data_IF_399131730055
#
_entry.id   IF_399131730055
#
_cell.length_a   1.000
_cell.length_b   1.000
_cell.length_c   1.000
_cell.angle_alpha   90.00
_cell.angle_beta   90.00
_cell.angle_gamma   90.00
#
_symmetry.space_group_name_H-M   'P 1'
#
loop_
_entity.id
_entity.type
_entity.pdbx_description
1 polymer ?
#
# COMPACT_ATOMS: atom_id res chain seq x y z
N UNK A 1 -44.73 46.63 -23.09
CA UNK A 1 -43.56 46.92 -22.18
C UNK A 1 -43.55 45.59 -21.18
N UNK A 2 -42.59 44.65 -21.17
CA UNK A 2 -41.28 44.70 -21.18
C UNK A 2 -40.66 43.31 -21.53
N UNK A 3 -39.87 44.33 -22.53
CA UNK A 3 -39.07 43.00 -23.61
C UNK A 3 -38.13 42.40 -22.65
N UNK A 4 -38.25 40.80 -22.37
CA UNK A 4 -36.68 40.47 -22.32
C UNK A 4 -35.98 39.52 -23.79
N UNK A 5 -35.34 40.61 -24.33
CA UNK A 5 -34.48 39.99 -25.43
C UNK A 5 -33.50 38.61 -25.36
N UNK A 6 -33.60 37.81 -25.78
CA UNK A 6 -33.33 36.58 -26.06
C UNK A 6 -32.07 36.65 -26.74
N UNK A 7 -30.54 37.59 -26.39
CA UNK A 7 -29.28 37.89 -27.21
C UNK A 7 -29.00 36.42 -27.41
N UNK A 8 -27.63 36.34 -28.54
CA UNK A 8 -27.26 35.18 -28.92
C UNK A 8 -26.15 35.09 -28.42
N UNK A 9 -25.61 34.10 -28.90
CA UNK A 9 -23.98 33.13 -28.70
C UNK A 9 -23.76 33.03 -27.41
N UNK A 10 -23.11 31.30 -27.51
CA UNK A 10 -22.00 31.15 -27.24
C UNK A 10 -21.82 29.82 -27.99
N UNK A 11 -20.97 29.15 -28.92
CA UNK A 11 -21.01 28.08 -29.70
C UNK A 11 -19.80 27.30 -28.64
N UNK A 12 -20.32 27.11 -27.60
CA UNK A 12 -19.80 25.77 -26.29
C UNK A 12 -19.52 24.85 -27.19
N UNK A 13 -17.96 24.29 -26.76
CA UNK A 13 -17.18 22.91 -27.41
C UNK A 13 -18.45 21.92 -26.77
N UNK A 14 -18.96 21.38 -27.46
CA UNK A 14 -20.27 19.93 -26.50
C UNK A 14 -18.35 18.69 -26.21
N UNK A 15 -19.44 18.04 -25.25
CA UNK A 15 -18.64 16.64 -24.74
C UNK A 15 -18.88 16.05 -24.89
N UNK A 16 -19.18 15.07 -25.90
CA UNK A 16 -19.69 13.21 -26.19
C UNK A 16 -18.96 13.09 -25.94
N UNK A 17 -19.84 11.46 -25.19
CA UNK A 17 -19.11 10.33 -24.83
C UNK A 17 -18.45 9.31 -25.72
N UNK A 18 -16.90 9.06 -25.16
CA UNK A 18 -16.49 8.13 -26.12
C UNK A 18 -16.48 6.65 -25.77
N UNK A 19 -17.79 5.66 -25.10
CA UNK A 19 -18.03 4.82 -24.78
C UNK A 19 -18.86 3.93 -26.39
N UNK A 20 -17.59 3.23 -26.61
CA UNK A 20 -18.42 2.08 -27.87
C UNK A 20 -19.70 1.62 -27.52
N UNK A 21 -20.59 2.58 -28.92
CA UNK A 21 -22.04 2.29 -29.07
C UNK A 21 -22.56 3.24 -27.94
N UNK A 22 -21.85 4.46 -27.54
CA UNK A 22 -23.14 5.43 -26.64
C UNK A 22 -22.83 6.79 -27.47
N UNK A 23 -23.86 7.40 -28.49
CA UNK A 23 -24.24 8.55 -28.82
C UNK A 23 -24.39 9.82 -28.13
N UNK A 24 -24.31 10.19 -26.57
CA UNK A 24 -24.95 10.87 -25.89
C UNK A 24 -24.15 11.89 -25.87
N UNK A 25 -24.21 13.26 -26.21
CA UNK A 25 -23.52 14.38 -25.71
C UNK A 25 -24.04 15.59 -25.04
N UNK A 26 -23.11 16.33 -24.30
CA UNK A 26 -23.56 16.75 -22.89
C UNK A 26 -22.92 18.71 -23.12
N UNK A 27 -23.76 19.73 -22.88
CA UNK A 27 -22.98 21.04 -23.05
C UNK A 27 -21.91 21.53 -21.64
N UNK A 28 -22.36 20.50 -20.44
CA UNK A 28 -21.02 20.57 -19.81
C UNK A 28 -20.57 19.56 -19.39
N UNK A 29 -18.80 19.69 -19.09
CA UNK A 29 -17.95 18.66 -18.89
C UNK A 29 -18.51 17.54 -17.80
N UNK A 30 -18.93 18.28 -16.40
CA UNK A 30 -19.80 17.94 -15.36
C UNK A 30 -20.75 16.57 -15.50
N UNK A 31 -21.40 17.41 -16.22
CA UNK A 31 -22.79 16.21 -17.06
C UNK A 31 -22.17 15.50 -17.81
N UNK A 32 -21.37 15.29 -18.61
CA UNK A 32 -20.79 14.14 -19.53
C UNK A 32 -19.60 12.96 -18.02
N UNK A 33 -18.95 13.56 -17.57
CA UNK A 33 -18.51 12.76 -16.06
C UNK A 33 -19.31 12.37 -15.74
N UNK A 34 -20.31 12.63 -15.20
CA UNK A 34 -21.73 11.81 -14.38
C UNK A 34 -22.42 10.76 -15.50
N UNK A 35 -22.47 10.71 -16.55
CA UNK A 35 -22.78 9.68 -17.44
C UNK A 35 -21.80 9.05 -17.75
N UNK A 36 -20.95 9.13 -18.07
CA UNK A 36 -19.61 8.38 -18.17
C UNK A 36 -19.15 7.03 -17.51
N UNK A 37 -19.27 7.33 -15.63
CA UNK A 37 -19.67 7.25 -14.68
C UNK A 37 -20.27 5.83 -14.89
N UNK A 38 -21.30 5.66 -15.23
CA UNK A 38 -22.84 5.13 -16.06
C UNK A 38 -22.11 3.77 -16.37
N UNK A 39 -21.45 4.09 -17.88
CA UNK A 39 -20.59 2.65 -18.44
C UNK A 39 -19.48 2.22 -17.39
N UNK A 40 -19.27 2.71 -16.50
CA UNK A 40 -17.95 2.33 -15.98
C UNK A 40 -18.31 1.65 -14.20
N UNK A 41 -19.75 1.89 -14.21
CA UNK A 41 -20.52 1.17 -12.56
C UNK A 41 -19.90 2.05 -11.48
N UNK A 42 -20.25 3.05 -11.50
CA UNK A 42 -20.07 3.97 -10.35
C UNK A 42 -20.54 3.35 -9.22
N UNK A 43 -19.92 3.43 -7.88
CA UNK A 43 -19.85 2.81 -6.78
C UNK A 43 -20.97 3.76 -6.29
N UNK A 44 -22.05 3.41 -5.50
CA UNK A 44 -22.75 3.83 -4.59
C UNK A 44 -22.70 4.51 -3.41
N UNK A 45 -23.73 5.86 -2.90
CA UNK A 45 -23.60 6.40 -1.95
C UNK A 45 -24.66 5.33 -1.08
N UNK A 46 -23.91 5.53 0.18
CA UNK A 46 -24.81 4.20 1.11
C UNK A 46 -25.34 5.38 2.38
N UNK A 47 -26.69 4.96 2.33
CA UNK A 47 -27.47 5.44 3.52
C UNK A 47 -26.77 4.86 5.44
N UNK A 48 -25.58 5.40 5.78
CA UNK A 48 -25.46 5.32 6.62
C UNK A 48 -26.30 4.38 8.02
N UNK A 49 -28.15 4.86 7.70
CA UNK A 49 -28.90 4.59 8.83
C UNK A 49 -29.95 3.45 8.72
N UNK A 50 -29.81 2.84 7.27
CA UNK A 50 -30.62 1.99 6.51
C UNK A 50 -30.03 1.31 5.47
N UNK A 51 -29.02 1.65 5.17
CA UNK A 51 -28.13 0.74 4.12
C UNK A 51 -28.25 0.87 2.86
N UNK A 52 -29.11 1.95 2.70
CA UNK A 52 -29.86 2.27 0.95
C UNK A 52 -29.02 2.48 0.33
N UNK A 53 -28.56 1.92 -1.20
CA UNK A 53 -27.70 2.66 -2.03
C UNK A 53 -28.37 3.58 -3.03
N UNK A 54 -27.54 4.92 -3.14
CA UNK A 54 -28.00 6.17 -3.94
C UNK A 54 -27.11 6.15 -5.28
N UNK A 55 -27.31 6.03 -6.17
CA UNK A 55 -26.32 6.81 -7.87
C UNK A 55 -25.68 8.16 -7.62
N UNK A 56 -25.88 9.06 -6.16
CA UNK A 56 -25.42 10.32 -5.96
C UNK A 56 -25.44 10.78 -4.84
N UNK A 57 -24.51 11.20 -4.34
CA UNK A 57 -24.61 11.98 -3.18
C UNK A 57 -25.54 13.03 -2.59
N UNK A 58 -26.00 13.75 -3.90
CA UNK A 58 -27.36 15.09 -3.33
C UNK A 58 -28.52 13.59 -3.15
N UNK A 59 -28.73 12.92 -3.80
CA UNK A 59 -30.06 12.10 -3.29
C UNK A 59 -29.77 11.04 -2.38
N UNK A 60 -29.10 10.79 -2.00
CA UNK A 60 -28.50 10.29 -0.18
C UNK A 60 -28.78 11.41 0.47
N UNK A 61 -28.47 12.81 0.85
CA UNK A 61 -28.82 13.56 1.81
C UNK A 61 -30.16 13.78 1.54
N UNK A 62 -30.52 13.92 0.31
CA UNK A 62 -32.34 14.01 0.57
C UNK A 62 -33.14 12.88 1.30
N UNK A 63 -32.47 11.50 0.74
CA UNK A 63 -33.30 10.73 1.46
C UNK A 63 -32.91 10.61 3.18
N UNK A 64 -31.15 10.82 3.75
CA UNK A 64 -31.67 10.64 5.31
C UNK A 64 -32.11 11.91 5.98
N UNK A 65 -32.68 13.39 5.27
CA UNK A 65 -33.63 14.35 6.08
C UNK A 65 -34.90 13.93 5.92
N UNK A 66 -35.35 13.16 4.54
CA UNK A 66 -36.60 12.61 4.75
C UNK A 66 -36.76 11.18 5.66
N UNK A 67 -36.11 10.14 5.54
CA UNK A 67 -36.58 9.29 6.03
C UNK A 67 -36.14 9.18 7.63
N UNK A 68 -34.65 9.76 7.87
CA UNK A 68 -33.82 9.39 9.24
C UNK A 68 -34.87 10.62 9.77
N UNK A 69 -35.46 11.97 9.55
CA UNK A 69 -35.39 13.05 10.41
C UNK A 69 -34.66 13.63 10.94
N UNK A 70 -32.80 13.45 10.35
CA UNK A 70 -31.92 14.23 10.69
C UNK A 70 -32.01 15.19 10.29
N UNK A 71 -32.03 17.13 10.90
CA UNK A 71 -31.54 17.87 10.93
C UNK A 71 -30.54 18.29 10.48
N UNK A 72 -29.34 17.76 11.00
CA UNK A 72 -27.62 18.24 11.33
C UNK A 72 -26.72 17.60 9.90
N UNK A 73 -26.43 18.23 9.87
CA UNK A 73 -25.83 18.37 8.26
C UNK A 73 -24.81 17.47 8.11
N UNK A 74 -24.95 15.87 7.32
CA UNK A 74 -23.50 15.27 7.05
C UNK A 74 -22.87 15.43 6.14
N UNK A 75 -22.61 17.03 5.74
CA UNK A 75 -21.23 17.73 5.23
C UNK A 75 -21.86 19.00 5.28
N UNK A 76 -21.03 19.70 6.44
CA UNK A 76 -20.18 21.17 5.81
C UNK A 76 -19.42 21.42 6.95
N UNK A 77 -18.45 21.88 5.87
CA UNK A 77 -17.84 22.87 6.81
C UNK A 77 -16.58 23.33 8.05
N UNK A 78 -16.05 22.56 8.91
CA UNK A 78 -15.57 23.03 9.86
C UNK A 78 -15.29 24.40 10.05
N UNK A 79 -16.47 24.75 10.76
CA UNK A 79 -16.04 25.85 11.20
C UNK A 79 -14.61 26.74 10.84
N UNK A 80 -14.08 27.50 9.83
CA UNK A 80 -12.93 28.38 10.01
C UNK A 80 -12.47 29.10 11.01
N UNK A 81 -11.30 28.25 11.80
CA UNK A 81 -10.50 29.14 13.24
C UNK A 81 -10.84 30.71 13.17
N UNK A 82 -11.24 31.48 13.70
CA UNK A 82 -11.24 33.21 13.59
C UNK A 82 -10.09 33.56 13.08
N UNK A 83 -8.75 33.60 12.47
CA UNK A 83 -7.54 33.82 11.94
C UNK A 83 -7.28 33.35 10.28
N UNK A 84 -8.02 32.38 10.04
CA UNK A 84 -8.23 31.88 8.77
C UNK A 84 -9.66 32.27 8.17
N UNK A 85 -10.65 32.55 9.18
CA UNK A 85 -11.61 33.56 8.41
C UNK A 85 -11.65 34.96 8.08
N UNK A 86 -10.77 35.60 9.26
CA UNK A 86 -10.49 37.22 9.18
C UNK A 86 -9.48 37.15 7.56
N UNK A 87 -8.54 36.33 7.14
CA UNK A 87 -8.06 36.45 6.05
C UNK A 87 -8.61 36.06 5.18
N UNK A 88 -9.76 35.06 5.04
CA UNK A 88 -10.25 34.60 3.90
C UNK A 88 -9.10 33.63 3.72
N UNK A 89 -8.89 32.97 4.56
CA UNK A 89 -7.96 31.22 3.78
C UNK A 89 -8.71 30.03 4.31
N UNK A 90 -8.08 29.17 3.57
CA UNK A 90 -8.83 27.91 3.54
C UNK A 90 -8.61 27.70 5.04
N UNK A 91 -9.45 26.80 5.92
CA UNK A 91 -9.29 26.37 7.07
C UNK A 91 -9.47 24.72 6.78
N UNK A 92 -8.62 24.16 7.47
CA UNK A 92 -9.07 23.02 7.44
C UNK A 92 -9.05 22.18 8.71
N UNK A 93 -9.39 23.27 9.55
CA UNK A 93 -9.80 22.54 11.34
C UNK A 93 -8.55 21.84 12.01
N UNK A 94 -9.62 21.57 12.72
CA UNK A 94 -7.97 20.63 14.15
C UNK A 94 -7.75 22.08 15.09
N UNK A 95 -7.62 21.65 16.65
CA UNK A 95 -6.36 22.58 16.84
C UNK A 95 -5.21 22.11 17.44
N UNK A 96 -3.92 23.28 17.25
CA UNK A 96 -4.31 24.44 16.38
C UNK A 96 -4.23 23.60 14.93
N UNK A 97 -4.99 24.83 13.98
CA UNK A 97 -5.04 24.13 12.21
C UNK A 97 -3.73 24.44 11.61
N UNK A 98 -3.37 23.82 10.69
CA UNK A 98 -2.41 23.61 9.98
C UNK A 98 -2.13 25.22 9.01
N UNK A 99 -3.08 25.91 9.02
CA UNK A 99 -2.45 27.16 8.28
C UNK A 99 -2.00 28.04 9.63
N UNK A 100 -2.93 28.53 10.61
CA UNK A 100 -2.12 29.01 11.96
C UNK A 100 -0.93 28.45 12.74
N UNK A 101 -0.40 26.98 12.20
CA UNK A 101 0.53 26.44 12.71
C UNK A 101 1.25 26.76 11.52
N UNK A 102 1.12 26.97 10.17
CA UNK A 102 2.49 27.32 9.48
C UNK A 102 2.58 28.83 9.75
N UNK A 103 1.84 29.44 10.00
CA UNK A 103 2.06 31.10 10.16
C UNK A 103 2.61 31.05 11.39
N UNK A 104 2.77 30.54 12.46
CA UNK A 104 3.07 30.48 13.81
C UNK A 104 2.26 31.63 14.67
N UNK A 105 0.58 31.80 14.01
CA UNK A 105 -0.39 32.68 14.80
C UNK A 105 -1.33 31.45 15.79
N UNK A 106 -1.39 32.07 17.01
CA UNK A 106 -2.49 31.50 18.12
C UNK A 106 -4.28 30.73 17.23
N UNK A 107 -4.20 29.68 17.27
CA UNK A 107 -5.68 29.49 16.67
C UNK A 107 -6.34 29.54 17.92
N UNK A 108 -7.46 29.97 17.14
CA UNK A 108 -8.66 29.94 18.20
C UNK A 108 -9.26 29.04 18.55
N UNK A 109 -9.07 27.64 17.77
CA UNK A 109 -9.72 26.61 18.22
C UNK A 109 -9.32 25.25 18.89
N UNK A 110 -7.34 26.07 19.72
CA UNK A 110 -7.20 25.81 19.96
C UNK A 110 -7.56 25.92 22.12
N UNK A 111 -8.51 26.87 21.96
CA UNK A 111 -8.92 27.32 23.57
C UNK A 111 -9.91 26.28 23.74
N UNK A 112 -10.61 25.25 22.76
CA UNK A 112 -11.72 24.82 22.76
C UNK A 112 -12.06 23.64 23.62
N UNK A 113 -10.16 22.84 23.82
CA UNK A 113 -10.10 22.00 24.37
C UNK A 113 -9.84 21.84 25.89
N UNK A 114 -9.88 23.21 26.73
CA UNK A 114 -9.02 23.18 27.44
C UNK A 114 -10.14 23.05 29.10
N UNK A 115 -11.43 23.60 28.34
CA UNK A 115 -12.68 23.89 29.47
C UNK A 115 -13.71 22.33 29.95
N UNK A 116 -13.29 21.47 29.04
CA UNK A 116 -14.33 20.29 29.28
C UNK A 116 -13.42 19.18 30.31
N UNK A 117 -12.33 19.34 30.99
CA UNK A 117 -11.27 18.37 31.55
C UNK A 117 -11.46 19.03 33.27
N UNK A 118 -12.92 19.27 33.58
CA UNK A 118 -13.04 19.35 35.41
C UNK A 118 -13.88 19.05 35.96
N UNK A 119 -13.97 17.75 36.89
CA UNK A 119 -14.96 17.55 37.88
C UNK A 119 -16.29 16.85 37.44
N UNK A 120 -16.41 15.51 37.81
CA UNK A 120 -16.45 14.88 38.99
C UNK A 120 -17.49 13.48 39.18
N UNK A 121 -16.65 12.33 40.50
CA UNK A 121 -16.58 10.79 39.75
C UNK A 121 -17.83 10.48 39.51
N UNK A 122 -18.27 9.11 39.25
CA UNK A 122 -18.50 7.69 39.78
C UNK A 122 -19.14 6.93 38.19
N UNK A 123 -18.82 5.64 38.72
CA UNK A 123 -19.48 4.39 38.29
C UNK A 123 -18.35 4.02 37.10
N UNK A 124 -17.56 2.80 37.29
CA UNK A 124 -17.27 1.66 36.72
C UNK A 124 -18.40 1.22 35.85
N UNK A 125 -19.07 1.69 34.62
CA UNK A 125 -19.57 0.43 33.31
C UNK A 125 -18.59 -0.17 32.96
N UNK A 126 -17.98 -1.63 32.65
CA UNK A 126 -17.18 -2.05 31.91
C UNK A 126 -17.43 -1.08 30.57
N UNK A 127 -15.68 -0.62 30.05
CA UNK A 127 -16.27 -0.66 28.55
C UNK A 127 -16.47 -1.97 27.94
N UNK A 128 -17.88 -1.79 26.61
CA UNK A 128 -18.18 -2.69 26.30
C UNK A 128 -16.96 -2.54 24.80
N UNK A 129 -17.01 -3.94 24.61
CA UNK A 129 -15.69 -4.35 23.31
C UNK A 129 -15.25 -3.41 22.72
N UNK A 130 -14.58 -2.72 22.48
CA UNK A 130 -13.98 -1.82 21.19
C UNK A 130 -14.88 -2.49 19.48
N UNK A 131 -15.75 -2.03 19.14
CA UNK A 131 -16.48 -2.10 18.14
C UNK A 131 -15.29 -1.97 17.20
N UNK A 132 -14.84 -2.91 16.58
CA UNK A 132 -13.72 -2.83 15.23
C UNK A 132 -14.28 -1.12 14.23
N UNK A 133 -13.94 -0.27 14.10
CA UNK A 133 -14.03 0.53 12.57
C UNK A 133 -15.12 -0.56 11.54
N UNK A 134 -16.30 -0.64 11.61
CA UNK A 134 -17.10 -0.75 10.55
C UNK A 134 -16.60 0.00 9.00
N UNK A 135 -15.48 -0.34 8.21
CA UNK A 135 -15.36 -0.42 7.14
C UNK A 135 -16.83 -0.60 5.89
N UNK A 136 -17.40 0.23 4.94
CA UNK A 136 -18.12 -0.17 4.34
C UNK A 136 -18.26 -0.93 3.31
N UNK A 137 -18.32 -2.68 3.80
CA UNK A 137 -17.87 -3.70 3.06
C UNK A 137 -18.11 -4.62 3.85
N UNK A 138 -19.23 -4.75 4.02
CA UNK A 138 -20.32 -5.63 5.07
C UNK A 138 -20.73 -6.79 4.19
N UNK A 139 -19.72 -8.28 4.59
CA UNK A 139 -19.82 -9.65 4.43
C UNK A 139 -19.37 -10.08 3.23
N UNK A 140 -18.20 -10.97 3.89
CA UNK A 140 -18.02 -12.25 3.56
C UNK A 140 -17.91 -12.59 1.81
N UNK A 141 -16.97 -11.74 1.23
CA UNK A 141 -16.57 -12.84 0.12
C UNK A 141 -14.84 -13.13 0.85
N UNK A 142 -15.17 -14.56 1.28
CA UNK A 142 -13.62 -15.30 1.64
C UNK A 142 -13.07 -15.46 0.68
N UNK A 143 -11.98 -15.99 0.27
CA UNK A 143 -11.25 -16.19 -0.98
C UNK A 143 -12.01 -17.46 -1.18
N UNK A 144 -12.29 -16.87 -2.89
CA UNK A 144 -12.74 -18.93 -3.36
C UNK A 144 -11.49 -20.20 -2.82
N UNK A 145 -12.31 -20.63 -3.40
CA UNK A 145 -11.47 -21.99 -2.96
C UNK A 145 -10.29 -22.03 -3.41
N UNK A 146 -10.35 -21.72 -4.52
CA UNK A 146 -8.88 -21.38 -5.99
C UNK A 146 -7.77 -20.52 -4.76
N UNK A 147 -8.07 -19.53 -4.48
CA UNK A 147 -7.40 -18.26 -3.88
C UNK A 147 -7.01 -19.15 -2.75
N UNK A 148 -7.62 -19.95 -1.86
CA UNK A 148 -7.21 -20.15 -0.97
C UNK A 148 -6.13 -21.58 -1.51
N UNK A 149 -6.49 -22.24 -2.18
CA UNK A 149 -5.53 -23.05 -2.96
C UNK A 149 -3.97 -22.63 -3.02
N UNK A 150 -4.51 -21.70 -3.93
CA UNK A 150 -2.99 -20.89 -4.45
C UNK A 150 -2.22 -20.30 -3.60
N UNK A 151 -2.83 -19.83 -2.39
CA UNK A 151 -2.25 -19.19 -1.00
C UNK A 151 -1.32 -20.26 -0.45
N UNK A 152 -2.25 -21.53 -0.10
CA UNK A 152 -1.39 -22.68 0.91
C UNK A 152 -0.47 -23.21 0.22
N UNK A 153 -0.25 -23.46 -1.54
CA UNK A 153 0.76 -23.25 -2.41
C UNK A 153 2.06 -22.86 -2.17
N UNK A 154 1.22 -21.01 -1.98
CA UNK A 154 2.87 -20.23 -1.96
C UNK A 154 3.44 -20.52 -0.65
N UNK A 155 2.51 -20.72 0.60
CA UNK A 155 3.34 -20.61 1.83
C UNK A 155 4.09 -21.97 1.64
N UNK A 156 3.61 -23.04 1.22
CA UNK A 156 4.20 -24.66 1.05
C UNK A 156 5.48 -24.42 0.22
N UNK A 157 5.28 -24.20 -1.14
CA UNK A 157 6.34 -24.49 -2.02
C UNK A 157 7.23 -23.18 -2.13
N UNK A 158 6.73 -21.98 -2.18
CA UNK A 158 7.83 -20.61 -2.60
C UNK A 158 8.12 -19.95 -0.89
N UNK A 159 7.09 -19.62 -0.20
CA UNK A 159 7.94 -18.69 1.10
C UNK A 159 9.12 -20.00 1.83
N UNK A 160 9.14 -21.13 2.13
CA UNK A 160 10.19 -21.31 2.45
C UNK A 160 11.96 -21.13 2.21
N UNK A 161 11.60 -20.61 0.33
CA UNK A 161 12.91 -20.23 0.22
C UNK A 161 12.82 -18.26 -0.06
N UNK A 162 11.74 -18.21 -0.12
CA UNK A 162 11.36 -16.23 -0.18
C UNK A 162 10.42 -15.89 0.74
N UNK A 163 11.40 -15.71 2.51
CA UNK A 163 10.05 -15.63 3.34
C UNK A 163 9.46 -14.17 3.53
N UNK A 164 9.34 -13.71 2.68
CA UNK A 164 9.19 -12.04 2.61
C UNK A 164 7.76 -11.53 3.26
N UNK A 165 6.55 -12.49 3.59
CA UNK A 165 5.68 -12.48 4.28
C UNK A 165 4.93 -13.10 4.82
N UNK A 166 5.19 -12.73 6.62
CA UNK A 166 4.88 -13.58 7.71
C UNK A 166 3.64 -14.26 7.43
N UNK A 167 3.53 -15.16 7.72
CA UNK A 167 2.25 -16.60 7.75
C UNK A 167 1.26 -16.18 8.33
N UNK A 168 1.91 -16.26 9.82
CA UNK A 168 1.13 -15.84 11.02
C UNK A 168 0.25 -14.04 11.06
N UNK A 169 1.00 -13.12 10.58
CA UNK A 169 0.36 -12.32 10.40
C UNK A 169 -0.68 -11.71 9.13
N UNK A 170 -0.28 -13.11 8.05
CA UNK A 170 -0.83 -12.60 6.64
C UNK A 170 -2.70 -12.94 6.73
N UNK A 171 -3.45 -12.01 6.13
CA UNK A 171 -5.13 -12.46 5.86
C UNK A 171 -5.18 -11.73 4.74
N UNK A 172 -5.78 -12.98 3.91
CA UNK A 172 -6.21 -12.53 2.64
C UNK A 172 -7.44 -11.34 2.70
N UNK A 173 -8.39 -11.75 3.91
CA UNK A 173 -9.48 -10.97 3.79
C UNK A 173 -8.95 -9.38 4.28
N UNK A 174 -8.14 -9.06 4.59
CA UNK A 174 -7.43 -7.86 5.21
C UNK A 174 -6.33 -7.69 4.14
N UNK A 175 -5.79 -8.04 3.47
CA UNK A 175 -5.02 -8.14 2.36
C UNK A 175 -5.07 -7.08 1.54
N UNK A 176 -4.70 -6.59 0.57
CA UNK A 176 -4.61 -5.80 -0.93
C UNK A 176 -4.77 -6.49 -1.77
N UNK A 177 -6.06 -6.87 -2.71
CA UNK A 177 -6.17 -8.01 -3.81
C UNK A 177 -4.92 -7.98 -4.74
N UNK A 178 -4.02 -6.98 -4.58
CA UNK A 178 -2.89 -6.86 -4.99
C UNK A 178 -2.10 -8.62 -4.79
N UNK A 179 -1.84 -7.83 -3.56
CA UNK A 179 -0.80 -8.91 -2.96
C UNK A 179 -1.61 -10.04 -3.19
N UNK A 180 -2.84 -10.73 -2.53
CA UNK A 180 -3.07 -11.85 -2.97
C UNK A 180 -3.88 -12.53 -3.97
N UNK A 181 -3.87 -11.67 -5.26
CA UNK A 181 -3.30 -12.50 -6.73
C UNK A 181 -2.09 -13.00 -6.65
N UNK A 182 -1.10 -12.07 -6.78
CA UNK A 182 0.37 -12.09 -6.54
C UNK A 182 0.80 -13.53 -5.96
N UNK A 183 0.55 -13.64 -4.55
CA UNK A 183 0.38 -14.94 -4.13
C UNK A 183 -0.35 -16.23 -4.63
N UNK A 184 -1.48 -15.80 -4.85
CA UNK A 184 -2.01 -16.98 -5.80
C UNK A 184 -0.94 -17.28 -7.61
N UNK A 185 -0.70 -16.36 -8.02
CA UNK A 185 -0.38 -16.80 -9.12
C UNK A 185 1.27 -17.59 -9.35
N UNK A 186 2.07 -17.14 -8.00
CA UNK A 186 3.15 -17.92 -7.84
C UNK A 186 2.81 -19.23 -7.08
N UNK A 187 1.73 -19.54 -6.44
CA UNK A 187 1.68 -20.42 -5.55
C UNK A 187 0.94 -21.35 -7.12
N UNK A 188 -0.38 -21.37 -7.66
CA UNK A 188 -0.65 -22.22 -9.12
C UNK A 188 0.21 -22.31 -9.83
N UNK A 189 1.57 -21.65 -9.97
CA UNK A 189 2.83 -21.86 -10.80
C UNK A 189 3.70 -22.70 -10.42
N UNK A 190 3.74 -22.33 -8.85
CA UNK A 190 4.53 -23.75 -8.26
C UNK A 190 4.24 -25.68 -7.94
N UNK A 191 2.68 -25.61 -8.40
CA UNK A 191 1.85 -26.70 -8.28
C UNK A 191 2.29 -27.83 -9.47
N UNK A 192 3.25 -26.98 -10.56
CA UNK A 192 3.56 -27.84 -11.55
C UNK A 192 2.35 -28.44 -12.63
N UNK A 193 0.95 -27.69 -12.37
CA UNK A 193 -0.15 -28.54 -13.11
C UNK A 193 -0.23 -27.55 -14.32
N UNK A 194 -0.59 -27.70 -15.72
CA UNK A 194 -0.56 -27.51 -16.43
C UNK A 194 -1.53 -26.23 -16.58
N UNK A 195 -2.53 -26.71 -16.02
CA UNK A 195 -3.99 -25.81 -16.29
C UNK A 195 -3.73 -24.93 -15.12
N UNK A 196 -3.16 -25.17 -14.13
CA UNK A 196 -2.60 -24.09 -13.10
C UNK A 196 -2.24 -23.43 -13.59
N UNK A 197 -0.84 -23.54 -13.96
CA UNK A 197 0.19 -22.69 -14.97
C UNK A 197 -0.54 -21.67 -15.50
N UNK A 198 -1.15 -22.25 -16.56
CA UNK A 198 -2.04 -21.33 -17.40
C UNK A 198 -2.86 -20.38 -16.69
N UNK A 199 -3.44 -19.98 -16.09
CA UNK A 199 -4.09 -19.40 -15.10
C UNK A 199 -3.10 -18.43 -14.24
N UNK A 200 -2.23 -19.28 -13.94
CA UNK A 200 -1.12 -17.96 -12.85
C UNK A 200 -0.52 -17.10 -13.93
N UNK A 201 -0.75 -17.37 -15.57
CA UNK A 201 0.05 -16.70 -16.71
C UNK A 201 -0.92 -15.65 -16.98
N UNK A 202 -1.95 -15.90 -16.84
CA UNK A 202 -3.43 -14.87 -17.30
C UNK A 202 -3.68 -14.32 -15.82
N UNK A 203 -3.77 -14.67 -14.50
CA UNK A 203 -3.49 -13.49 -13.65
C UNK A 203 -1.94 -12.49 -13.44
N UNK A 204 -1.16 -13.06 -13.83
CA UNK A 204 0.15 -12.58 -14.17
C UNK A 204 0.31 -10.93 -15.38
N UNK A 205 -0.50 -11.30 -16.33
CA UNK A 205 -1.12 -10.37 -17.13
C UNK A 205 -2.24 -9.30 -16.87
N UNK A 206 -2.91 -9.77 -15.73
CA UNK A 206 -3.98 -9.01 -15.40
C UNK A 206 -3.23 -8.20 -14.15
N UNK A 207 -2.15 -8.42 -13.56
CA UNK A 207 -1.59 -7.97 -12.66
C UNK A 207 -0.55 -6.81 -12.99
N UNK A 208 0.34 -7.31 -14.44
CA UNK A 208 1.02 -6.54 -14.99
C UNK A 208 0.03 -5.08 -15.04
N UNK A 209 -0.93 -5.51 -16.03
CA UNK A 209 -1.62 -4.32 -16.14
C UNK A 209 -2.39 -3.18 -14.90
N UNK A 210 -2.78 -3.79 -13.86
CA UNK A 210 -3.15 -3.45 -12.51
C UNK A 210 -1.78 -2.68 -11.98
N UNK A 211 -0.58 -3.47 -12.08
CA UNK A 211 0.75 -2.25 -11.17
C UNK A 211 1.00 -0.98 -11.91
N UNK A 212 0.92 -1.55 -13.50
CA UNK A 212 1.04 0.00 -14.53
C UNK A 212 0.59 1.19 -14.33
N UNK A 213 -0.82 0.83 -14.21
CA UNK A 213 -2.05 1.78 -13.96
C UNK A 213 -2.04 2.38 -12.26
N UNK A 214 -1.31 2.00 -11.31
CA UNK A 214 -1.23 1.97 -10.25
C UNK A 214 0.27 2.77 -9.99
N UNK A 215 0.95 3.05 -11.34
CA UNK A 215 2.72 3.26 -10.67
C UNK A 215 2.35 4.52 -10.29
N UNK A 216 1.96 5.37 -10.33
CA UNK A 216 1.89 6.93 -9.99
C UNK A 216 1.99 6.94 -8.63
N UNK A 217 0.25 6.17 -8.07
CA UNK A 217 0.61 5.40 -6.46
C UNK A 217 1.55 5.07 -5.31
N UNK A 218 1.95 4.21 -6.48
CA UNK A 218 3.37 3.78 -5.45
C UNK A 218 4.58 4.15 -6.03
N UNK A 219 4.79 4.68 -7.18
CA UNK A 219 6.50 4.81 -7.22
C UNK A 219 6.73 5.91 -6.81
N UNK A 220 7.40 6.22 -5.79
CA UNK A 220 8.40 7.14 -4.81
C UNK A 220 9.58 7.58 -5.35
N UNK A 221 10.17 6.76 -6.49
CA UNK A 221 11.04 7.55 -7.47
C UNK A 221 10.85 8.65 -7.51
N UNK A 222 9.92 9.06 -8.71
CA UNK A 222 9.38 9.82 -8.90
C UNK A 222 8.82 11.24 -8.54
N UNK A 223 8.26 10.70 -7.55
CA UNK A 223 7.18 11.63 -6.37
C UNK A 223 8.37 12.48 -5.79
N UNK A 224 8.32 14.07 -5.78
CA UNK A 224 8.83 15.29 -5.14
C UNK A 224 9.19 15.05 -4.14
N UNK A 225 7.97 14.66 -3.28
CA UNK A 225 7.35 14.79 -1.71
C UNK A 225 7.98 13.78 -0.83
N UNK A 226 8.55 12.49 -1.75
CA UNK A 226 8.86 11.17 -0.89
C UNK A 226 9.92 11.24 0.07
N UNK A 227 9.75 11.40 1.30
CA UNK A 227 10.64 10.92 2.11
C UNK A 227 10.61 9.83 3.57
N UNK A 228 11.91 9.64 4.03
CA UNK A 228 11.68 8.78 4.94
C UNK A 228 10.64 8.71 6.02
N UNK A 229 10.25 9.18 6.12
CA UNK A 229 8.60 9.88 7.14
C UNK A 229 7.34 8.79 6.41
N UNK A 230 7.64 9.46 4.81
CA UNK A 230 6.36 8.82 3.86
C UNK A 230 5.48 7.20 4.65
N UNK A 231 4.21 6.98 4.25
CA UNK A 231 3.76 5.94 4.45
C UNK A 231 4.39 4.89 3.35
N UNK A 232 4.77 3.52 3.99
CA UNK A 232 5.18 2.59 2.81
C UNK A 232 4.13 1.68 2.50
N UNK A 233 4.43 1.06 1.01
CA UNK A 233 2.93 0.58 0.81
C UNK A 233 3.53 -0.90 0.57
N UNK A 234 3.93 -1.40 1.58
CA UNK A 234 4.58 -2.90 1.90
C UNK A 234 3.48 -4.01 1.23
N UNK A 235 2.25 -3.90 1.16
CA UNK A 235 2.17 -5.33 0.49
C UNK A 235 1.99 -4.65 -0.65
N UNK A 236 1.71 -3.65 -1.43
CA UNK A 236 1.78 -3.38 -3.05
C UNK A 236 3.32 -3.67 -3.36
N UNK A 237 4.29 -3.19 -2.64
CA UNK A 237 5.85 -3.22 -3.01
C UNK A 237 6.17 -5.04 -3.18
N UNK A 238 5.46 -5.80 -1.95
CA UNK A 238 6.04 -7.21 -2.00
C UNK A 238 5.24 -8.02 -3.47
N UNK A 239 3.61 -7.51 -3.48
CA UNK A 239 3.38 -7.65 -4.59
C UNK A 239 3.71 -7.48 -5.88
N UNK A 240 4.36 -5.98 -6.19
CA UNK A 240 5.53 -5.89 -7.15
C UNK A 240 6.40 -6.83 -7.30
N UNK A 241 7.28 -7.14 -6.39
CA UNK A 241 8.45 -8.57 -6.02
C UNK A 241 7.88 -9.66 -6.72
N UNK A 242 7.18 -9.85 -5.94
CA UNK A 242 6.27 -11.25 -6.24
C UNK A 242 5.93 -11.52 -8.01
N UNK A 243 5.24 -10.24 -8.34
CA UNK A 243 4.75 -10.31 -9.51
C UNK A 243 6.57 -10.27 -11.18
N UNK A 244 7.71 -9.53 -10.17
CA UNK A 244 9.04 -9.74 -11.35
C UNK A 244 9.65 -11.11 -11.17
N UNK A 245 8.94 -11.86 -9.58
CA UNK A 245 9.79 -13.05 -9.46
C UNK A 245 8.91 -14.22 -10.35
N UNK A 246 8.16 -14.08 -10.75
CA UNK A 246 6.91 -14.74 -11.66
C UNK A 246 7.30 -14.43 -13.25
N UNK A 247 8.10 -13.51 -13.48
CA UNK A 247 8.29 -12.99 -14.49
C UNK A 247 9.63 -13.79 -14.93
N UNK A 248 10.66 -13.88 -14.03
CA UNK A 248 11.81 -14.54 -13.97
C UNK A 248 11.46 -16.34 -13.71
N UNK A 249 10.26 -16.57 -13.17
CA UNK A 249 10.27 -17.99 -12.94
C UNK A 249 9.73 -18.60 -14.37
N UNK A 250 8.66 -18.00 -14.79
CA UNK A 250 7.45 -18.10 -16.32
C UNK A 250 8.94 -18.31 -17.39
N UNK A 251 10.17 -17.34 -17.32
CA UNK A 251 10.98 -17.58 -18.45
C UNK A 251 11.82 -18.31 -18.12
N UNK A 252 12.11 -19.00 -17.11
CA UNK A 252 13.10 -20.26 -16.95
C UNK A 252 12.93 -21.78 -17.49
N UNK A 253 11.72 -21.61 -17.73
CA UNK A 253 11.29 -23.07 -18.27
C UNK A 253 12.04 -24.34 -17.86
N UNK A 254 12.44 -24.99 -16.67
CA UNK A 254 12.85 -25.85 -15.68
C UNK A 254 12.23 -25.80 -14.28
N UNK A 255 11.88 -26.77 -13.63
CA UNK A 255 11.58 -27.23 -12.45
C UNK A 255 12.66 -27.07 -11.72
N UNK A 256 12.10 -25.99 -10.48
CA UNK A 256 12.85 -25.13 -9.86
C UNK A 256 13.72 -25.55 -8.91
N UNK A 257 15.08 -25.81 -9.13
CA UNK A 257 16.27 -25.63 -8.21
C UNK A 257 16.50 -23.87 -7.91
N UNK A 258 16.05 -23.96 -6.52
CA UNK A 258 16.12 -22.31 -6.07
C UNK A 258 17.13 -21.45 -6.29
N UNK A 259 18.26 -22.10 -7.45
CA UNK A 259 19.18 -21.30 -7.58
C UNK A 259 18.86 -20.39 -9.42
N UNK A 260 17.86 -19.37 -8.72
CA UNK A 260 17.73 -18.37 -9.99
C UNK A 260 18.62 -18.14 -10.44
N UNK A 261 18.83 -19.01 -11.78
CA UNK A 261 19.62 -17.84 -12.95
C UNK A 261 18.66 -17.56 -14.05
N UNK A 262 18.25 -16.01 -14.18
CA UNK A 262 17.53 -16.27 -14.97
C UNK A 262 18.11 -14.50 -16.03
N UNK A 263 17.45 -14.63 -16.98
CA UNK A 263 17.43 -13.36 -18.39
C UNK A 263 16.02 -12.66 -17.79
N UNK A 264 16.03 -11.26 -17.52
CA UNK A 264 14.78 -10.89 -17.47
C UNK A 264 14.63 -10.08 -18.63
N UNK A 265 13.30 -10.48 -19.29
CA UNK A 265 12.83 -9.16 -20.45
C UNK A 265 13.39 -7.56 -19.70
N UNK A 266 12.97 -6.36 -20.92
CA UNK A 266 13.31 -5.00 -20.77
C UNK A 266 12.52 -4.54 -20.01
N UNK A 267 10.83 -5.43 -19.92
CA UNK A 267 9.58 -5.05 -18.82
C UNK A 267 9.82 -5.08 -17.77
N UNK A 268 10.45 -5.96 -17.22
CA UNK A 268 10.80 -6.74 -15.48
C UNK A 268 11.55 -5.65 -15.20
N UNK A 269 12.91 -4.96 -15.81
CA UNK A 269 13.45 -4.14 -15.40
C UNK A 269 13.12 -2.72 -15.35
N UNK A 270 12.38 -2.16 -15.95
CA UNK A 270 11.12 -1.17 -15.83
C UNK A 270 10.45 -1.23 -14.88
N UNK A 271 9.94 -2.29 -14.06
CA UNK A 271 9.62 -2.69 -13.21
C UNK A 271 10.25 -2.61 -11.26
N UNK A 272 11.45 -3.31 -11.81
CA UNK A 272 12.49 -3.22 -10.80
C UNK A 272 13.06 -2.05 -10.13
N UNK A 273 13.68 -1.65 -11.08
CA UNK A 273 14.43 -0.32 -10.70
C UNK A 273 13.20 1.10 -10.01
N UNK A 274 12.30 1.13 -10.50
CA UNK A 274 11.77 2.29 -9.92
C UNK A 274 11.26 1.61 -8.21
N UNK A 275 11.00 0.56 -7.79
CA UNK A 275 10.83 -0.29 -6.80
C UNK A 275 11.78 0.08 -6.22
N UNK A 276 12.98 -0.24 -6.71
CA UNK A 276 14.45 0.15 -5.85
C UNK A 276 14.82 1.20 -5.31
N UNK A 277 14.37 2.08 -5.82
CA UNK A 277 14.46 3.78 -6.05
C UNK A 277 13.26 4.37 -5.40
N UNK A 278 12.38 3.35 -5.12
CA UNK A 278 11.15 3.81 -4.23
C UNK A 278 11.58 3.52 -2.88
N UNK A 279 12.01 2.07 -2.48
CA UNK A 279 12.61 1.95 -1.45
C UNK A 279 13.59 2.50 -0.94
N UNK A 280 14.82 2.73 -1.70
CA UNK A 280 15.78 4.12 -1.34
C UNK A 280 15.31 5.66 -0.52
N UNK A 281 14.57 6.24 -1.42
CA UNK A 281 14.04 7.19 -0.96
C UNK A 281 12.99 7.16 0.19
N UNK A 282 12.26 6.26 0.10
CA UNK A 282 11.31 6.07 1.47
C UNK A 282 11.81 5.69 2.52
N UNK A 283 13.37 5.72 2.30
CA UNK A 283 14.50 5.09 3.32
C UNK A 283 14.23 3.90 3.80
N UNK A 284 13.60 2.83 3.45
CA UNK A 284 13.12 1.46 3.78
C UNK A 284 14.29 0.80 3.84
N UNK A 285 15.48 1.13 3.27
CA UNK A 285 16.86 0.22 3.49
C UNK A 285 17.72 0.75 4.87
N UNK A 286 16.96 1.64 5.84
CA UNK A 286 17.91 2.08 6.96
C UNK A 286 16.80 1.51 8.18
N UNK A 287 17.85 0.94 9.22
CA UNK A 287 17.03 0.45 10.31
C UNK A 287 16.63 1.20 11.48
N UNK A 288 17.21 2.49 11.50
CA UNK A 288 16.39 3.25 12.28
C UNK A 288 15.14 3.98 11.85
N UNK A 289 14.90 4.06 10.69
CA UNK A 289 13.45 4.47 9.76
C UNK A 289 12.83 3.17 10.09
N UNK A 290 13.06 2.14 10.36
CA UNK A 290 12.19 0.99 10.30
C UNK A 290 11.66 1.32 12.02
N UNK A 291 12.90 1.34 12.83
CA UNK A 291 12.52 1.41 14.18
C UNK A 291 11.27 2.47 14.18
N UNK A 292 11.47 3.47 13.71
CA UNK A 292 11.03 4.69 14.14
C UNK A 292 9.16 5.05 13.42
N UNK A 293 8.76 3.34 12.64
CA UNK A 293 7.40 3.02 12.46
C UNK A 293 6.32 2.75 13.92
N UNK A 294 7.28 2.78 14.50
CA UNK A 294 6.47 1.98 15.75
C UNK A 294 6.75 2.94 17.14
N UNK A 295 5.40 3.20 17.62
CA UNK A 295 5.17 3.52 18.75
C UNK A 295 5.55 3.14 20.57
N UNK A 296 6.28 4.03 20.91
CA UNK A 296 6.32 2.89 22.26
C UNK A 296 5.79 2.22 22.98
N UNK A 297 4.33 2.11 22.87
CA UNK A 297 3.45 1.37 23.41
C UNK A 297 2.78 0.20 22.59
N UNK A 298 3.27 -0.13 21.31
CA UNK A 298 3.07 -0.72 20.57
C UNK A 298 3.60 -2.16 21.08
N UNK A 299 3.03 -3.35 20.88
CA UNK A 299 3.66 -4.80 21.36
C UNK A 299 4.70 -5.23 20.87
N UNK A 300 5.99 -5.45 21.25
CA UNK A 300 7.12 -5.30 21.26
C UNK A 300 7.29 -6.21 20.06
N UNK A 301 6.44 -7.92 19.91
CA UNK A 301 6.44 -8.87 19.08
C UNK A 301 5.58 -8.59 18.00
N UNK A 302 4.75 -7.49 17.35
CA UNK A 302 4.19 -7.26 16.81
C UNK A 302 5.23 -6.39 16.10
N UNK A 303 5.44 -5.32 16.71
CA UNK A 303 6.99 -4.49 16.22
C UNK A 303 7.72 -5.24 15.61
N UNK A 304 8.38 -5.87 15.63
CA UNK A 304 9.53 -6.88 15.18
C UNK A 304 9.20 -7.70 13.87
N UNK A 305 7.86 -8.13 14.10
CA UNK A 305 7.51 -8.97 12.68
C UNK A 305 7.58 -8.37 11.51
N UNK A 306 7.13 -6.80 12.02
CA UNK A 306 6.80 -5.70 10.34
C UNK A 306 7.89 -5.91 10.33
N UNK A 307 9.33 -5.09 11.45
CA UNK A 307 10.12 -5.12 11.29
C UNK A 307 11.10 -5.99 10.08
N UNK A 308 11.12 -7.70 10.88
CA UNK A 308 11.87 -8.27 9.79
C UNK A 308 11.23 -8.61 8.38
N UNK A 309 10.06 -8.63 8.47
CA UNK A 309 9.01 -8.56 7.50
C UNK A 309 9.75 -7.48 6.20
N UNK A 310 9.76 -6.32 6.27
CA UNK A 310 10.72 -5.26 5.57
C UNK A 310 11.92 -5.54 5.54
N UNK A 311 13.12 -5.96 6.21
CA UNK A 311 14.13 -6.46 6.17
C UNK A 311 13.97 -7.72 4.79
N UNK A 312 13.44 -9.19 5.47
CA UNK A 312 13.46 -9.82 4.69
C UNK A 312 13.06 -9.10 2.93
N UNK A 313 12.19 -8.49 2.95
CA UNK A 313 11.75 -7.95 2.05
C UNK A 313 12.71 -6.75 1.07
N UNK A 314 13.63 -6.36 1.66
CA UNK A 314 14.76 -5.42 1.08
C UNK A 314 15.87 -6.54 0.83
N UNK A 315 16.27 -7.61 1.60
CA UNK A 315 16.80 -8.72 1.18
C UNK A 315 16.68 -9.43 -0.01
N UNK A 316 15.14 -9.67 -0.61
CA UNK A 316 15.21 -10.85 -1.32
C UNK A 316 14.84 -9.86 -2.72
N UNK A 317 14.63 -8.06 -2.40
CA UNK A 317 14.69 -7.06 -3.58
C UNK A 317 16.44 -7.06 -4.14
N UNK A 318 17.39 -7.04 -3.22
CA UNK A 318 18.45 -7.06 -3.30
C UNK A 318 19.19 -8.62 -3.95
N UNK A 319 19.03 -9.52 -3.66
CA UNK A 319 18.96 -10.43 -4.36
C UNK A 319 18.60 -11.36 -5.49
N UNK A 320 17.19 -10.45 -6.18
CA UNK A 320 16.95 -10.44 -7.37
C UNK A 320 17.49 -9.63 -8.24
N UNK A 321 17.93 -8.23 -7.46
CA UNK A 321 18.99 -7.18 -8.51
C UNK A 321 19.78 -7.47 -9.01
N UNK A 322 20.64 -8.76 -7.72
CA UNK A 322 22.39 -8.88 -8.17
C UNK A 322 21.67 -10.04 -8.65
N UNK A 323 21.40 -10.78 -8.66
CA UNK A 323 21.17 -12.15 -9.66
C UNK A 323 21.40 -11.73 -10.91
N UNK A 324 20.11 -10.63 -11.40
CA UNK A 324 19.82 -10.02 -12.35
C UNK A 324 21.35 -9.29 -12.89
N UNK A 325 21.89 -8.27 -12.48
CA UNK A 325 23.12 -7.51 -12.51
C UNK A 325 23.70 -7.99 -12.81
N UNK A 326 24.58 -9.83 -12.31
CA UNK A 326 25.43 -10.52 -12.86
C UNK A 326 25.10 -11.07 -14.57
N UNK A 327 23.74 -11.24 -14.93
CA UNK A 327 23.33 -11.55 -16.20
C UNK A 327 24.03 -10.48 -17.34
N UNK A 328 23.37 -8.97 -16.86
CA UNK A 328 23.74 -8.24 -17.84
C UNK A 328 25.26 -7.91 -17.80
N UNK A 329 26.29 -7.97 -16.75
CA UNK A 329 27.13 -7.53 -16.76
C UNK A 329 28.61 -8.19 -17.90
N UNK A 330 27.81 -10.05 -17.53
CA UNK A 330 28.28 -11.07 -18.91
C UNK A 330 28.05 -10.49 -20.29
N UNK A 331 27.34 -10.00 -20.79
CA UNK A 331 26.44 -9.73 -21.84
C UNK A 331 27.55 -8.15 -22.53
N UNK A 332 26.97 -7.05 -21.22
CA UNK A 332 28.65 -6.07 -21.45
C UNK A 332 29.57 -6.33 -21.69
N UNK A 333 30.16 -7.29 -21.31
CA UNK A 333 31.99 -7.31 -21.56
C UNK A 333 32.16 -7.62 -23.30
N UNK A 334 31.21 -7.76 -23.59
CA UNK A 334 31.73 -7.77 -25.16
C UNK A 334 31.92 -5.98 -26.01
N UNK A 335 30.58 -5.45 -25.26
CA UNK A 335 31.04 -3.61 -26.19
C UNK A 335 30.80 -2.72 -24.97
N UNK A 336 32.21 -2.17 -24.59
CA UNK A 336 32.10 -0.78 -24.02
C UNK A 336 31.90 -0.59 -23.09
N UNK A 337 33.04 -0.03 -22.10
CA UNK A 337 33.25 0.62 -20.94
C UNK A 337 32.43 1.53 -20.52
N UNK A 338 31.21 1.66 -20.26
CA UNK A 338 30.46 2.78 -19.60
C UNK A 338 30.14 2.68 -17.91
N UNK A 339 30.76 3.21 -17.58
CA UNK A 339 30.27 2.94 -15.55
C UNK A 339 28.61 3.20 -15.30
N UNK A 340 28.10 1.87 -15.77
CA UNK A 340 26.65 2.18 -15.27
C UNK A 340 27.04 1.87 -13.82
N UNK A 341 26.63 2.55 -12.86
CA UNK A 341 26.39 2.65 -11.46
C UNK A 341 25.31 1.67 -11.07
N UNK A 342 25.83 1.03 -9.59
CA UNK A 342 25.29 -0.35 -9.46
C UNK A 342 23.75 0.46 -8.17
N UNK A 343 22.57 0.41 -8.99
CA UNK A 343 21.34 0.84 -8.55
C UNK A 343 21.33 0.67 -6.93
N UNK A 344 21.45 -1.05 -6.78
CA UNK A 344 21.22 -1.14 -5.24
C UNK A 344 22.55 -2.12 -5.11
N UNK A 345 23.31 -1.86 -3.93
CA UNK A 345 24.69 -2.52 -3.18
C UNK A 345 24.48 -2.68 -2.37
N UNK A 346 25.39 -4.26 -1.60
CA UNK A 346 25.05 -4.52 -0.17
C UNK A 346 25.56 -3.24 0.40
N UNK A 347 26.16 -2.30 0.22
CA UNK A 347 26.36 -0.68 0.57
C UNK A 347 25.31 -0.11 1.31
N UNK A 348 23.86 -0.42 0.46
CA UNK A 348 22.69 0.45 0.93
C UNK A 348 22.55 -0.49 1.74
N UNK A 349 22.30 -1.54 2.58
CA UNK A 349 21.20 -2.60 3.37
C UNK A 349 22.27 -2.07 4.86
N UNK A 350 21.27 -1.12 5.47
CA UNK A 350 21.79 -0.56 6.55
C UNK A 350 20.82 -1.10 7.80
N UNK A 351 20.67 -2.29 7.47
CA UNK A 351 20.03 -3.30 8.88
C UNK A 351 20.62 -4.80 8.85
N UNK A 352 20.64 -5.21 9.95
CA UNK A 352 21.17 -6.41 10.14
C UNK A 352 20.30 -7.64 9.85
N UNK A 353 21.43 -8.71 9.56
CA UNK A 353 20.50 -10.25 8.76
C UNK A 353 19.41 -10.14 9.36
N UNK A 354 18.12 -10.79 8.62
CA UNK A 354 17.24 -11.42 9.29
C UNK A 354 17.40 -12.74 10.35
N UNK A 355 16.59 -12.21 11.18
CA UNK A 355 16.95 -14.22 12.04
C UNK A 355 15.74 -14.55 11.98
N UNK A 356 16.20 -16.01 11.97
CA UNK A 356 15.11 -17.75 11.99
C UNK A 356 14.83 -17.77 12.88
N UNK A 357 13.75 -16.56 14.12
CA UNK A 357 13.32 -16.72 15.35
C UNK A 357 12.04 -17.44 15.46
N UNK A 358 12.04 -17.96 16.67
CA UNK A 358 10.30 -18.78 16.78
C UNK A 358 9.42 -18.06 16.41
N UNK A 359 9.84 -16.69 17.18
CA UNK A 359 8.62 -15.27 16.55
C UNK A 359 8.01 -15.55 15.04
N UNK A 360 9.16 -15.34 13.96
CA UNK A 360 8.95 -15.27 12.52
C UNK A 360 8.09 -16.78 12.15
N UNK A 361 8.10 -18.17 12.78
CA UNK A 361 8.02 -19.18 12.09
C UNK A 361 6.62 -19.32 12.99
N UNK A 362 5.91 -18.34 14.10
CA UNK A 362 4.90 -18.45 14.61
C UNK A 362 3.41 -18.76 13.70
N UNK A 363 2.81 -19.31 13.45
CA UNK A 363 1.30 -19.41 12.02
C UNK A 363 0.24 -19.21 12.96
N UNK A 364 0.37 -19.53 14.55
CA UNK A 364 -0.82 -19.50 15.14
C UNK A 364 -0.85 -18.99 16.08
N UNK A 365 -2.05 -18.40 16.61
CA UNK A 365 -1.93 -16.95 18.00
C UNK A 365 -1.27 -17.79 19.22
N UNK A 366 -1.13 -19.26 19.51
CA UNK A 366 -0.69 -19.99 20.66
C UNK A 366 1.01 -19.93 20.38
N UNK A 367 1.37 -20.43 19.25
CA UNK A 367 2.89 -20.30 19.09
C UNK A 367 3.37 -18.83 19.31
N UNK A 368 2.63 -18.37 18.51
CA UNK A 368 2.85 -16.77 18.28
C UNK A 368 3.08 -16.14 19.74
N UNK A 369 2.36 -16.42 21.02
CA UNK A 369 2.09 -16.27 22.44
C UNK A 369 3.05 -16.79 22.89
N UNK A 370 3.39 -17.74 22.49
CA UNK A 370 5.09 -19.07 23.55
C UNK A 370 5.97 -18.20 22.78
N UNK A 371 6.53 -17.90 21.48
CA UNK A 371 7.75 -16.95 20.98
C UNK A 371 7.38 -15.68 21.48
N UNK A 372 6.58 -15.04 22.07
CA UNK A 372 6.84 -13.32 21.57
C UNK A 372 7.23 -13.83 23.83
N UNK A 373 6.84 -14.75 24.53
CA UNK A 373 7.38 -15.09 26.07
C UNK A 373 8.76 -14.77 26.23
N UNK A 374 9.19 -16.04 24.97
CA UNK A 374 10.59 -16.44 24.99
C UNK A 374 12.03 -15.16 24.92
N UNK A 375 11.04 -14.72 23.63
CA UNK A 375 12.53 -13.30 22.76
C UNK A 375 12.37 -12.21 23.89
N UNK A 376 10.92 -12.64 24.68
CA UNK A 376 10.87 -10.68 25.99
C UNK A 376 11.81 -10.03 26.15
N UNK A 377 12.99 -10.67 26.30
CA UNK A 377 14.10 -10.32 26.90
C UNK A 377 15.25 -9.67 25.52
N UNK A 378 14.98 -9.84 24.15
CA UNK A 378 15.96 -10.18 23.51
C UNK A 378 15.35 -8.47 22.64
N UNK A 379 13.59 -8.32 22.86
CA UNK A 379 13.49 -7.18 21.97
C UNK A 379 13.81 -6.09 22.29
N UNK A 380 14.69 -5.56 21.57
CA UNK A 380 14.91 -4.28 22.11
C UNK A 380 14.54 -3.61 20.62
N UNK A 381 13.58 -1.87 20.59
CA UNK A 381 13.21 -1.27 19.72
C UNK A 381 14.41 0.34 20.06
N UNK A 382 14.93 0.48 20.84
CA UNK A 382 15.98 0.95 21.18
C UNK A 382 16.90 0.76 20.50
N UNK A 383 17.79 -0.07 20.12
CA UNK A 383 19.00 -0.65 20.00
C UNK A 383 18.80 -0.73 18.32
N UNK A 384 19.93 0.01 18.05
CA UNK A 384 20.09 0.72 16.24
C UNK A 384 21.12 -0.76 15.49
N UNK A 385 21.51 -1.35 16.61
CA UNK A 385 21.99 -2.84 16.06
C UNK A 385 23.77 -2.08 14.85
N UNK A 386 24.00 -1.04 15.03
CA UNK A 386 24.83 -0.42 14.10
C UNK A 386 26.27 -1.52 12.98
N UNK A 387 26.11 -2.16 13.92
CA UNK A 387 27.66 -3.46 13.74
C UNK A 387 27.91 -4.37 13.18
N UNK A 388 26.65 -4.90 13.47
CA UNK A 388 25.51 -6.19 12.40
C UNK A 388 24.94 -5.81 11.13
N UNK A 389 25.04 -4.53 10.80
CA UNK A 389 24.24 -4.06 9.72
C UNK A 389 25.03 -4.70 8.03
N UNK A 390 24.21 -5.60 7.61
CA UNK A 390 25.06 -5.99 6.27
C UNK A 390 26.03 -4.95 5.47
N UNK A 391 25.89 -3.88 5.28
CA UNK A 391 26.86 -3.04 4.94
C UNK A 391 27.92 -2.66 5.15
N UNK A 392 28.21 -3.34 6.64
CA UNK A 392 29.25 -3.44 6.95
C UNK A 392 30.26 -4.41 6.61
N UNK A 393 29.39 -5.69 6.48
CA UNK A 393 30.52 -6.66 5.80
C UNK A 393 30.40 -6.55 4.27
N UNK A 394 29.69 -5.84 3.33
CA UNK A 394 29.67 -5.09 2.00
C UNK A 394 31.07 -5.46 1.48
N UNK A 395 32.21 -4.51 2.43
CA UNK A 395 33.61 -4.34 1.35
C UNK A 395 33.94 -6.03 1.63
N UNK A 396 33.86 -6.86 2.72
CA UNK A 396 34.58 -8.30 2.56
C UNK A 396 33.72 -8.52 1.47
N UNK A 397 32.68 -8.87 0.75
CA UNK A 397 31.94 -9.41 0.09
C UNK A 397 32.25 -8.89 -0.94
N UNK A 398 33.19 -7.56 -1.64
CA UNK A 398 33.69 -7.39 -3.10
C UNK A 398 35.47 -7.94 -2.86
N UNK A 399 35.96 -8.46 -1.88
CA UNK A 399 37.27 -8.89 -1.90
C UNK A 399 37.74 -10.92 -1.81
N UNK A 400 36.05 -11.21 -2.24
CA UNK A 400 36.33 -12.53 -2.58
C UNK A 400 35.52 -12.78 -3.57
N UNK A 401 35.60 -11.86 -4.96
CA UNK A 401 35.20 -11.74 -5.74
C UNK A 401 36.28 -12.34 -7.32
#
# INVERSE_FOLDING_TARGET
MKNKVHNPQVSGKEFPCQHPGCGATYQRREHLSRHEAQHFGQRSFDCSFCGRHFGRSDTLRRHVRQRHKINEPLSRALKACTNCRTIKARCEGGPPCSECLRRQVTCSLSQQDEMTKSNTPLDWVHPAPILKPKYPFDLEKSPSEKERQGIELYFESFHPHWPFIHQGSFNANCETPLLVQAMVAIGLWTSGDQSAQAIAVDLHDVLNIAILQQKEKWDASTAEDACSSCFWPIPTYQAILLHIMFSIMATAGVRIGLDLKPTLSSEGMHLLEPLILSCKRLGMLYYPNMLARYEPNVLLSYAWVGIEEVKRFNLALYKVWNTLGCSIEREKASDTAGTAGQVLSACDLQFPLPTNDSLWNAVSENEWMSAAREDADTLSLHDKMEQRWISRSASLLRAVK
#
